data_IF_690604637499
#
_entry.id   IF_690604637499
#
_cell.length_a   1.000
_cell.length_b   1.000
_cell.length_c   1.000
_cell.angle_alpha   90.00
_cell.angle_beta   90.00
_cell.angle_gamma   90.00
#
_symmetry.space_group_name_H-M   'P 1'
#
loop_
_entity.id
_entity.type
_entity.pdbx_description
1 polymer ?
#
# COMPACT_ATOMS: atom_id res chain seq x y z
N UNK A 1 -1.72 -1.56 -21.82
CA UNK A 1 -2.27 -1.29 -20.29
C UNK A 1 -2.42 -2.26 -19.03
N UNK A 2 -1.39 -1.68 -17.92
CA UNK A 2 -1.17 -2.85 -16.83
C UNK A 2 -1.60 -1.89 -15.90
N UNK A 3 -1.97 -2.60 -14.59
CA UNK A 3 -2.30 -2.18 -13.16
C UNK A 3 -1.42 -2.18 -12.53
N UNK A 4 -0.86 -0.82 -12.12
CA UNK A 4 0.89 -1.21 -11.08
C UNK A 4 0.84 -0.80 -9.73
N UNK A 5 0.93 -1.99 -8.87
CA UNK A 5 0.54 -1.53 -7.49
C UNK A 5 2.63 -0.43 -7.65
N UNK A 6 2.58 0.56 -6.34
CA UNK A 6 3.94 1.12 -6.46
C UNK A 6 3.67 0.93 -4.59
N UNK A 7 4.67 0.30 -4.24
CA UNK A 7 4.94 0.03 -2.67
C UNK A 7 5.55 -0.91 -1.95
N UNK A 8 5.15 -1.06 -0.84
CA UNK A 8 5.99 -2.47 -0.13
C UNK A 8 5.63 -3.85 -0.21
N UNK A 9 6.38 -4.41 -0.14
CA UNK A 9 5.96 -5.99 -0.75
C UNK A 9 5.80 -6.28 1.39
N UNK A 10 4.68 -6.93 1.34
CA UNK A 10 5.01 -7.30 3.31
C UNK A 10 4.38 -8.81 2.88
N UNK A 11 4.81 -9.58 4.47
CA UNK A 11 4.11 -10.65 4.63
C UNK A 11 3.32 -10.85 5.49
N UNK A 12 1.68 -11.08 5.37
CA UNK A 12 1.13 -11.05 6.21
C UNK A 12 0.63 -12.46 6.74
N UNK A 13 0.50 -12.41 7.68
CA UNK A 13 0.39 -13.58 8.49
C UNK A 13 -1.60 -13.73 9.44
N UNK A 14 -2.40 -14.41 9.16
CA UNK A 14 -3.23 -14.24 9.12
C UNK A 14 -3.97 -15.46 10.27
N UNK A 15 -4.69 -15.17 11.42
CA UNK A 15 -4.58 -15.45 12.71
C UNK A 15 -6.44 -15.79 13.20
N UNK A 16 -6.81 -16.76 13.15
CA UNK A 16 -8.19 -17.19 13.62
C UNK A 16 -8.41 -17.66 15.09
N UNK A 17 -8.83 -17.30 16.15
CA UNK A 17 -8.66 -17.98 17.50
C UNK A 17 -6.82 -18.80 17.89
N UNK A 18 -6.15 -17.58 17.38
CA UNK A 18 -4.68 -18.37 18.08
C UNK A 18 -4.25 -19.12 16.90
N UNK A 19 -4.85 -19.58 16.03
CA UNK A 19 -4.49 -20.60 15.23
C UNK A 19 -3.58 -19.98 13.81
N UNK A 20 -2.90 -20.40 13.10
CA UNK A 20 -2.85 -19.70 11.85
C UNK A 20 -3.23 -19.84 10.72
N UNK A 21 -3.95 -19.09 10.03
CA UNK A 21 -5.10 -19.71 8.81
C UNK A 21 -4.85 -19.55 7.58
N UNK A 22 -3.51 -18.60 7.17
CA UNK A 22 -3.30 -18.18 5.82
C UNK A 22 -1.84 -17.31 6.34
N UNK A 23 -1.44 -17.47 4.90
CA UNK A 23 0.34 -16.66 4.90
C UNK A 23 -0.52 -16.13 3.60
N UNK A 24 -0.03 -14.69 3.11
CA UNK A 24 0.30 -14.44 1.92
C UNK A 24 0.78 -13.04 1.31
N UNK A 25 1.29 -12.89 0.52
CA UNK A 25 2.21 -11.52 0.22
C UNK A 25 1.15 -10.17 0.45
N UNK A 26 1.02 -9.24 0.64
CA UNK A 26 0.52 -8.08 1.29
C UNK A 26 1.24 -6.60 0.96
N UNK A 27 0.17 -5.83 1.45
CA UNK A 27 0.22 -4.33 1.92
C UNK A 27 -1.41 -4.00 0.65
N UNK A 28 -1.59 -3.37 1.08
CA UNK A 28 -3.04 -2.27 0.62
C UNK A 28 -2.90 -2.57 -0.99
N UNK A 29 -2.09 -1.87 -1.74
CA UNK A 29 -1.65 -1.38 -3.10
C UNK A 29 -1.87 -3.02 -3.84
N UNK A 30 -1.02 -3.90 -3.05
CA UNK A 30 -1.12 -5.00 -3.71
C UNK A 30 -2.08 -6.22 -3.82
N UNK A 31 -2.50 -6.07 -2.13
CA UNK A 31 -3.72 -6.99 -2.43
C UNK A 31 -5.37 -6.20 -3.35
N UNK A 32 -5.26 -5.26 -3.61
CA UNK A 32 -6.00 -3.86 -5.15
C UNK A 32 -5.36 -5.11 -5.81
N UNK A 33 -4.17 -5.12 -6.62
CA UNK A 33 -3.74 -5.96 -7.99
C UNK A 33 -3.86 -7.07 -7.90
N UNK A 34 -3.62 -7.54 -6.64
CA UNK A 34 -4.03 -9.05 -6.45
C UNK A 34 -5.53 -9.55 -6.58
N UNK A 35 -6.24 -8.68 -6.10
CA UNK A 35 -7.79 -9.25 -7.19
C UNK A 35 -8.19 -8.63 -8.66
N UNK A 36 -7.46 -7.70 -8.53
CA UNK A 36 -7.53 -7.17 -10.30
C UNK A 36 -7.27 -8.62 -11.09
N UNK A 37 -6.04 -9.36 -10.81
CA UNK A 37 -5.36 -10.24 -11.12
C UNK A 37 -6.43 -11.66 -11.22
N UNK A 38 -7.22 -11.93 -10.18
CA UNK A 38 -7.80 -12.77 -10.41
C UNK A 38 -8.91 -12.49 -11.32
N UNK A 39 -9.57 -11.12 -11.67
CA UNK A 39 -10.26 -10.83 -12.54
C UNK A 39 -9.79 -10.76 -13.73
N UNK A 40 -8.44 -11.18 -14.12
CA UNK A 40 -8.00 -11.44 -15.23
C UNK A 40 -7.40 -10.06 -15.96
N UNK A 41 -7.21 -8.99 -15.22
CA UNK A 41 -6.38 -7.71 -15.71
C UNK A 41 -5.06 -8.37 -15.50
N UNK A 42 -4.50 -7.45 -16.96
CA UNK A 42 -2.53 -7.51 -16.33
C UNK A 42 -2.34 -6.75 -14.89
N UNK A 43 -1.66 -6.95 -14.17
CA UNK A 43 -1.62 -6.88 -13.23
C UNK A 43 0.46 -6.56 -12.82
N UNK A 44 0.99 -5.84 -12.40
CA UNK A 44 2.30 -5.66 -12.38
C UNK A 44 2.83 -4.88 -10.89
N UNK A 45 3.57 -5.06 -9.96
CA UNK A 45 4.30 -4.34 -8.95
C UNK A 45 5.52 -3.97 -8.82
N UNK A 46 5.79 -3.04 -8.57
CA UNK A 46 7.18 -2.50 -7.87
C UNK A 46 7.09 -2.29 -7.02
N UNK A 47 8.25 -3.15 -6.10
CA UNK A 47 7.96 -3.35 -4.59
C UNK A 47 9.65 -3.47 -4.13
N UNK A 48 10.11 -3.12 -2.96
CA UNK A 48 11.16 -3.96 -2.41
C UNK A 48 10.81 -5.45 -1.64
N UNK A 49 11.53 -6.17 -1.55
CA UNK A 49 11.43 -7.07 0.04
C UNK A 49 13.10 -7.53 0.16
N UNK A 50 13.19 -8.37 1.49
CA UNK A 50 14.66 -8.74 2.08
C UNK A 50 14.67 -10.00 1.23
N UNK A 51 16.02 -10.75 1.45
CA UNK A 51 16.67 -11.86 0.79
C UNK A 51 16.40 -12.48 2.06
N UNK A 52 15.32 -13.07 1.93
CA UNK A 52 14.59 -14.23 3.69
C UNK A 52 13.27 -14.94 2.92
N UNK A 53 13.48 -15.71 3.80
CA UNK A 53 12.32 -16.79 3.27
C UNK A 53 11.02 -16.15 3.31
N UNK A 54 10.47 -15.09 3.93
CA UNK A 54 9.10 -14.13 4.14
C UNK A 54 9.38 -13.19 2.68
N UNK A 55 10.56 -13.38 2.30
CA UNK A 55 10.25 -11.97 0.91
C UNK A 55 9.91 -13.08 -0.23
N UNK A 56 10.32 -14.28 -0.15
CA UNK A 56 9.94 -15.61 -0.99
C UNK A 56 9.20 -15.54 -1.28
N UNK A 57 8.46 -16.20 -0.11
CA UNK A 57 6.73 -16.27 0.27
C UNK A 57 5.44 -15.40 -0.40
N UNK A 58 6.03 -13.69 -0.18
CA UNK A 58 5.44 -13.18 -0.35
C UNK A 58 5.24 -12.92 -1.87
N UNK A 59 6.85 -13.04 -2.25
CA UNK A 59 6.47 -12.79 -4.14
C UNK A 59 5.99 -14.05 -4.90
N UNK A 60 6.11 -15.26 -4.13
CA UNK A 60 5.16 -16.77 -4.74
C UNK A 60 3.86 -16.56 -4.49
N UNK A 61 3.43 -16.47 -3.42
CA UNK A 61 2.04 -15.59 -3.24
C UNK A 61 1.37 -14.82 -4.24
N UNK A 62 1.75 -13.78 -4.58
CA UNK A 62 1.36 -13.34 -5.84
C UNK A 62 1.63 -13.54 -7.76
N UNK A 63 2.78 -14.05 -7.71
CA UNK A 63 2.80 -15.14 -8.52
C UNK A 63 1.80 -16.23 -8.62
N UNK A 64 1.09 -16.85 -7.97
CA UNK A 64 0.31 -17.92 -7.71
C UNK A 64 -1.20 -17.19 -8.28
N UNK A 65 -1.53 -15.87 -8.29
CA UNK A 65 -2.69 -14.88 -8.69
C UNK A 65 -2.41 -14.26 -9.83
N UNK A 66 -1.05 -14.45 -10.71
CA UNK A 66 -0.89 -13.98 -11.69
C UNK A 66 -0.57 -12.37 -11.96
N UNK A 67 0.02 -11.95 -10.91
CA UNK A 67 0.17 -11.06 -10.40
C UNK A 67 2.07 -11.09 -11.55
N UNK A 68 2.34 -9.98 -12.32
CA UNK A 68 3.88 -9.92 -12.66
C UNK A 68 4.73 -9.45 -11.18
N UNK A 69 5.78 -10.12 -11.20
CA UNK A 69 6.46 -9.71 -9.85
C UNK A 69 8.01 -9.33 -10.49
N UNK A 70 7.87 -9.40 -11.78
CA UNK A 70 9.71 -8.97 -12.52
C UNK A 70 10.30 -7.94 -11.55
N UNK A 71 9.18 -6.73 -11.70
CA UNK A 71 9.59 -5.46 -10.99
C UNK A 71 10.29 -5.58 -9.48
N UNK A 72 10.26 -6.46 -8.61
CA UNK A 72 10.43 -6.73 -7.61
C UNK A 72 12.11 -6.73 -7.17
N UNK A 73 12.27 -5.51 -6.16
CA UNK A 73 13.88 -5.70 -5.93
C UNK A 73 14.41 -6.18 -4.75
N UNK A 74 14.61 -7.55 -4.89
CA UNK A 74 15.15 -8.06 -3.68
C UNK A 74 16.34 -7.67 -2.74
N UNK A 75 16.78 -6.96 -1.94
CA UNK A 75 17.51 -6.26 -1.29
C UNK A 75 18.18 -7.23 -0.27
N UNK A 76 19.51 -7.47 -0.37
CA UNK A 76 20.74 -7.71 0.55
C UNK A 76 20.53 -7.53 1.68
N UNK A 77 20.88 -8.11 2.46
CA UNK A 77 20.93 -7.83 4.22
C UNK A 77 19.96 -7.38 4.43
N UNK A 78 18.43 -7.32 4.26
CA UNK A 78 17.18 -6.46 4.78
C UNK A 78 16.31 -7.67 4.90
N UNK A 79 15.64 -7.32 5.69
CA UNK A 79 14.06 -7.87 6.28
C UNK A 79 13.20 -7.88 5.42
N UNK A 80 12.31 -8.87 4.98
CA UNK A 80 11.22 -8.46 4.79
C UNK A 80 10.27 -8.01 5.84
N UNK A 81 9.09 -6.95 5.58
CA UNK A 81 8.02 -6.82 6.65
C UNK A 81 7.39 -7.94 6.93
N UNK A 82 6.85 -8.09 8.25
CA UNK A 82 5.51 -8.72 8.64
C UNK A 82 4.38 -8.02 9.42
N UNK A 83 3.41 -8.58 8.86
CA UNK A 83 2.08 -8.05 9.45
C UNK A 83 1.21 -9.36 10.18
N UNK A 84 1.00 -9.12 11.31
CA UNK A 84 0.07 -10.64 11.83
C UNK A 84 -1.15 -10.15 12.17
N UNK A 85 -2.24 -10.41 11.49
CA UNK A 85 -3.19 -10.22 11.55
C UNK A 85 -4.35 -11.26 12.31
N UNK A 86 -5.08 -11.11 13.40
CA UNK A 86 -5.40 -11.61 14.21
C UNK A 86 -7.31 -11.79 13.84
N UNK A 87 -7.76 -12.09 13.39
CA UNK A 87 -9.39 -12.39 13.39
C UNK A 87 -9.89 -12.22 14.99
N UNK A 88 -10.26 -11.48 15.53
CA UNK A 88 -11.22 -11.73 16.47
C UNK A 88 -12.23 -12.32 16.63
N UNK A 89 -12.86 -13.42 16.81
CA UNK A 89 -14.42 -13.98 17.81
C UNK A 89 -15.03 -13.95 16.82
N UNK A 90 -16.76 -14.36 17.19
CA UNK A 90 -17.85 -14.59 17.01
C UNK A 90 -18.44 -13.76 15.94
N UNK A 91 -17.96 -12.02 15.63
CA UNK A 91 -18.56 -11.25 15.04
C UNK A 91 -17.87 -10.62 13.87
N UNK A 92 -16.26 -11.24 13.73
CA UNK A 92 -15.60 -11.06 12.53
C UNK A 92 -14.99 -9.66 12.60
N UNK A 93 -14.73 -9.20 13.81
CA UNK A 93 -13.76 -8.11 13.70
C UNK A 93 -12.28 -8.11 13.43
N UNK A 94 -11.65 -7.58 12.71
CA UNK A 94 -10.21 -7.59 12.32
C UNK A 94 -9.57 -7.06 13.23
N UNK A 95 -8.66 -7.46 13.96
CA UNK A 95 -7.68 -6.56 14.88
C UNK A 95 -6.37 -6.73 14.25
N UNK A 96 -6.12 -5.46 14.06
CA UNK A 96 -4.62 -5.12 13.32
C UNK A 96 -3.95 -5.27 14.42
N UNK A 97 -3.05 -6.24 15.02
CA UNK A 97 -1.71 -5.89 15.99
C UNK A 97 -0.52 -5.85 15.15
N UNK A 98 -0.34 -4.71 15.03
CA UNK A 98 1.58 -4.36 14.28
C UNK A 98 2.23 -4.37 15.87
N UNK A 99 2.49 -5.52 16.06
CA UNK A 99 4.20 -6.20 17.13
C UNK A 99 5.03 -5.29 16.08
N UNK A 100 6.04 -5.10 17.48
CA UNK A 100 7.21 -3.94 16.40
C UNK A 100 8.10 -5.21 16.23
N UNK A 101 8.09 -6.38 16.74
CA UNK A 101 8.49 -7.55 15.87
C UNK A 101 7.83 -8.95 15.46
N UNK A 102 8.16 -9.36 14.46
CA UNK A 102 7.51 -10.65 14.26
C UNK A 102 7.78 -11.86 15.18
N UNK A 103 6.57 -12.63 15.90
CA UNK A 103 6.94 -13.32 16.70
C UNK A 103 7.39 -14.81 16.04
N UNK A 104 7.65 -14.85 14.74
CA UNK A 104 7.98 -16.06 14.03
C UNK A 104 9.36 -16.21 13.86
N UNK A 105 9.56 -14.48 13.08
CA UNK A 105 10.50 -14.34 12.79
C UNK A 105 11.87 -13.74 13.63
N UNK A 106 11.38 -12.87 14.78
CA UNK A 106 11.87 -12.10 15.34
C UNK A 106 12.75 -10.41 14.67
N UNK A 107 11.69 -10.27 13.16
CA UNK A 107 12.28 -9.28 12.79
C UNK A 107 11.73 -8.02 13.17
N UNK A 108 12.11 -7.25 12.66
CA UNK A 108 11.43 -5.35 12.92
C UNK A 108 10.32 -5.61 12.06
N UNK A 109 8.92 -5.25 12.33
CA UNK A 109 7.94 -4.92 11.50
C UNK A 109 8.35 -3.91 10.84
N UNK A 110 9.17 -3.09 11.18
CA UNK A 110 9.44 -1.33 9.91
C UNK A 110 10.23 -1.91 9.25
N UNK A 111 9.82 -1.67 8.21
CA UNK A 111 10.36 -1.76 6.92
C UNK A 111 11.12 -0.12 6.28
N UNK A 112 11.94 0.00 5.79
CA UNK A 112 12.58 1.45 5.13
C UNK A 112 11.92 1.26 3.90
N UNK A 113 11.22 2.36 3.63
CA UNK A 113 10.39 2.73 2.38
C UNK A 113 11.81 3.40 1.39
N UNK A 114 12.67 4.02 2.04
CA UNK A 114 13.57 4.67 0.86
C UNK A 114 14.07 3.49 0.01
N UNK A 115 13.99 2.07 -0.08
CA UNK A 115 14.74 1.05 -1.18
C UNK A 115 14.13 1.46 -2.18
N UNK A 116 12.99 1.82 -2.74
CA UNK A 116 12.34 2.16 -3.67
C UNK A 116 13.15 3.27 -4.09
N UNK A 117 13.36 3.03 -5.95
CA UNK A 117 13.91 3.71 -6.79
C UNK A 117 12.56 4.62 -7.73
N UNK A 118 12.34 5.50 -7.57
CA UNK A 118 11.07 6.18 -8.02
C UNK A 118 11.80 6.51 -9.82
N UNK A 119 12.89 6.73 -10.14
CA UNK A 119 13.42 6.68 -11.21
C UNK A 119 13.58 5.50 -12.15
N UNK A 120 13.78 4.58 -11.24
CA UNK A 120 13.51 3.26 -12.08
C UNK A 120 12.11 2.70 -12.06
N UNK A 121 11.33 3.35 -11.47
CA UNK A 121 10.01 3.11 -11.71
C UNK A 121 9.44 4.03 -13.01
N UNK A 122 9.33 5.41 -13.13
CA UNK A 122 9.41 6.35 -13.90
C UNK A 122 9.85 5.98 -15.56
N UNK A 123 11.00 4.85 -15.47
CA UNK A 123 11.55 4.72 -16.74
C UNK A 123 11.17 2.86 -17.50
N UNK A 124 9.77 2.66 -16.35
CA UNK A 124 9.61 1.32 -16.44
C UNK A 124 7.80 1.29 -16.80
N UNK A 125 7.18 2.25 -16.95
CA UNK A 125 5.85 2.46 -16.86
C UNK A 125 5.52 3.48 -18.13
N UNK A 126 4.18 3.04 -18.85
CA UNK A 126 3.76 3.01 -19.96
C UNK A 126 2.92 4.24 -19.74
N UNK A 127 2.71 5.25 -20.57
CA UNK A 127 1.86 5.87 -20.59
C UNK A 127 0.18 5.70 -20.35
N UNK A 128 0.14 4.75 -20.67
CA UNK A 128 -1.22 4.40 -20.36
C UNK A 128 -1.71 2.89 -19.48
N UNK A 129 -0.39 3.30 -18.30
CA UNK A 129 -0.90 2.03 -16.94
C UNK A 129 -1.58 3.18 -16.13
N UNK A 130 -1.63 2.33 -15.26
CA UNK A 130 -2.42 2.81 -13.84
C UNK A 130 -1.77 2.37 -12.86
N UNK A 131 -1.89 3.59 -12.16
CA UNK A 131 -0.72 3.05 -10.97
C UNK A 131 -1.45 3.39 -9.35
N UNK A 132 -1.55 2.51 -8.78
CA UNK A 132 -2.49 2.11 -7.65
C UNK A 132 -1.02 2.30 -6.51
N UNK A 133 -1.77 3.15 -5.32
CA UNK A 133 -0.31 3.64 -4.30
C UNK A 133 -1.41 3.27 -2.76
N UNK A 134 -1.06 3.27 -2.05
CA UNK A 134 -1.62 2.80 -0.66
C UNK A 134 -0.62 3.89 0.43
N UNK A 135 -0.14 5.05 0.10
CA UNK A 135 0.74 5.55 1.20
C UNK A 135 1.43 7.07 0.16
N UNK A 136 1.63 8.23 0.65
CA UNK A 136 2.25 9.45 0.47
C UNK A 136 3.72 9.62 0.65
N UNK A 137 4.34 8.82 1.19
CA UNK A 137 5.41 9.13 1.43
C UNK A 137 6.44 9.72 0.23
N UNK A 138 8.04 10.31 0.70
CA UNK A 138 8.44 10.97 -0.53
C UNK A 138 9.32 10.59 -1.85
N UNK A 139 9.35 9.12 -1.72
CA UNK A 139 9.33 8.10 -2.87
C UNK A 139 8.06 7.92 -3.79
N UNK A 140 6.80 7.73 -3.19
CA UNK A 140 5.59 7.83 -4.03
C UNK A 140 5.33 9.16 -4.46
N UNK A 141 5.84 10.35 -3.99
CA UNK A 141 5.12 11.77 -4.31
C UNK A 141 6.03 12.33 -5.13
N UNK A 142 7.15 11.73 -5.30
CA UNK A 142 8.04 11.59 -6.84
C UNK A 142 7.58 11.33 -7.77
N UNK A 143 6.95 9.85 -7.97
CA UNK A 143 6.36 9.71 -8.51
C UNK A 143 4.91 9.99 -9.30
N UNK A 144 4.39 10.12 -8.12
CA UNK A 144 2.80 11.13 -7.90
C UNK A 144 3.26 12.64 -9.04
N UNK A 145 4.29 12.73 -9.17
CA UNK A 145 4.56 14.41 -9.27
C UNK A 145 5.24 14.41 -10.47
N UNK A 146 6.10 13.37 -11.29
CA UNK A 146 6.74 13.45 -12.33
C UNK A 146 6.12 11.92 -13.09
N UNK A 147 4.59 11.99 -13.41
CA UNK A 147 3.89 11.66 -14.36
C UNK A 147 2.48 11.82 -14.38
N UNK A 148 2.20 12.01 -15.73
CA UNK A 148 0.43 12.01 -16.01
C UNK A 148 -0.25 10.36 -16.16
N UNK A 149 0.02 9.67 -15.72
CA UNK A 149 -0.55 8.01 -15.19
C UNK A 149 -1.58 8.08 -14.76
N UNK A 150 -2.95 7.84 -15.27
CA UNK A 150 -4.27 7.46 -14.23
C UNK A 150 -3.26 7.18 -12.68
N UNK A 151 -3.55 7.93 -11.38
CA UNK A 151 -3.83 7.07 -10.24
C UNK A 151 -4.59 6.65 -9.29
N UNK A 152 -4.49 5.93 -8.36
CA UNK A 152 -5.47 5.20 -7.52
C UNK A 152 -4.49 5.27 -6.00
N UNK A 153 -5.35 6.30 -5.01
CA UNK A 153 -4.18 5.90 -3.65
C UNK A 153 -5.29 5.31 -3.03
N UNK A 154 -5.61 4.41 -2.18
CA UNK A 154 -5.85 3.46 -0.91
C UNK A 154 -5.10 4.39 0.54
N UNK A 155 -5.57 5.57 1.20
CA UNK A 155 -4.93 6.06 2.07
C UNK A 155 -5.71 5.52 4.02
N UNK A 156 -5.15 4.13 4.14
CA UNK A 156 -5.88 3.44 5.04
C UNK A 156 -4.99 4.09 6.47
N UNK A 157 -3.83 4.73 6.48
CA UNK A 157 -3.55 5.31 7.95
C UNK A 157 -3.39 7.07 7.99
N UNK A 158 -4.22 7.73 8.68
CA UNK A 158 -4.29 9.18 9.29
C UNK A 158 -3.16 9.78 9.81
N UNK A 159 -1.88 8.78 10.22
CA UNK A 159 -0.39 9.36 10.82
C UNK A 159 0.21 9.61 9.52
N UNK A 160 -0.58 9.43 8.34
CA UNK A 160 0.52 9.96 7.43
C UNK A 160 0.48 12.07 7.36
N UNK A 161 -0.55 12.21 7.68
CA UNK A 161 -0.94 13.41 7.71
C UNK A 161 -0.69 14.17 8.93
N UNK A 162 -0.39 13.26 10.02
CA UNK A 162 -0.09 13.93 11.65
C UNK A 162 0.92 15.39 11.17
N UNK A 163 2.03 15.11 10.61
CA UNK A 163 3.12 16.38 10.52
C UNK A 163 2.91 17.25 9.17
N UNK A 164 2.18 17.17 8.22
CA UNK A 164 1.72 18.20 7.49
C UNK A 164 1.10 19.30 7.97
N UNK A 165 0.72 20.18 7.04
CA UNK A 165 0.22 21.79 7.24
C UNK A 165 -0.96 21.29 6.37
N UNK A 166 -1.90 22.09 7.01
CA UNK A 166 -3.17 21.84 6.15
C UNK A 166 -2.90 22.09 4.14
N UNK A 167 -2.54 22.83 3.71
CA UNK A 167 -2.40 23.23 2.96
C UNK A 167 -1.06 22.12 1.98
N UNK A 168 -0.04 21.45 2.61
CA UNK A 168 0.32 20.49 1.96
C UNK A 168 -0.30 18.94 2.08
N UNK A 169 -1.59 19.21 2.93
CA UNK A 169 -2.65 18.01 2.18
C UNK A 169 -3.42 17.81 1.87
N UNK A 170 -3.92 19.36 0.88
CA UNK A 170 -4.28 19.69 0.25
C UNK A 170 -3.75 19.88 -1.29
N UNK A 171 -2.43 19.99 -1.27
CA UNK A 171 -1.65 19.98 -2.21
C UNK A 171 -0.96 18.66 -2.87
N UNK A 172 -1.10 17.85 -1.97
CA UNK A 172 -0.83 16.38 -2.13
C UNK A 172 -1.83 15.67 -3.06
N UNK A 173 -2.87 15.69 -2.93
CA UNK A 173 -4.46 15.63 -3.04
C UNK A 173 -4.93 15.52 -4.07
N UNK A 174 -5.13 17.13 -4.56
CA UNK A 174 -5.68 18.06 -5.12
C UNK A 174 -5.28 17.85 -6.70
N UNK A 175 -5.95 16.86 -7.42
CA UNK A 175 -6.18 16.90 -8.81
C UNK A 175 -5.21 16.06 -9.24
N UNK A 176 -4.70 15.03 -8.18
CA UNK A 176 -3.37 14.01 -8.58
C UNK A 176 -3.96 12.22 -9.02
N UNK A 177 -5.57 12.30 -8.43
CA UNK A 177 -5.67 11.38 -8.49
C UNK A 177 -6.93 10.53 -8.92
N UNK A 178 -7.10 9.72 -9.84
CA UNK A 178 -8.81 9.68 -10.24
C UNK A 178 -9.67 9.09 -9.48
N UNK A 179 -8.59 8.18 -8.60
CA UNK A 179 -10.27 7.49 -7.47
C UNK A 179 -8.90 7.72 -6.22
N UNK A 180 -9.48 7.87 -5.03
CA UNK A 180 -8.96 8.61 -4.02
C UNK A 180 -9.85 7.71 -2.61
N UNK A 181 -9.51 6.48 -2.11
CA UNK A 181 -10.03 6.06 -1.08
C UNK A 181 -9.29 6.15 0.17
N UNK A 182 -10.22 6.52 1.25
CA UNK A 182 -10.24 6.66 2.49
C UNK A 182 -10.90 5.74 3.62
N UNK A 183 -10.78 5.33 4.36
CA UNK A 183 -11.60 4.93 5.37
C UNK A 183 -12.13 5.57 6.46
N UNK A 184 -13.08 5.19 7.15
CA UNK A 184 -13.65 5.89 8.08
C UNK A 184 -12.99 7.05 8.67
N UNK A 185 -11.95 6.25 9.57
CA UNK A 185 -11.28 6.64 10.17
C UNK A 185 -10.03 7.43 9.61
N UNK A 186 -9.86 7.63 8.45
CA UNK A 186 -9.03 8.86 7.64
C UNK A 186 -9.77 9.64 7.09
N UNK A 187 -11.16 9.70 6.76
CA UNK A 187 -12.05 10.75 6.50
C UNK A 187 -12.35 11.59 7.82
N UNK A 188 -12.63 11.01 9.22
CA UNK A 188 -12.89 11.76 9.80
C UNK A 188 -12.05 12.44 10.59
N UNK A 189 -10.67 12.19 10.70
CA UNK A 189 -9.59 12.83 10.83
C UNK A 189 -9.46 14.39 9.68
N UNK A 190 -8.96 13.52 8.60
CA UNK A 190 -9.55 14.78 7.19
C UNK A 190 -10.32 15.72 7.48
N UNK A 191 -11.25 15.70 7.55
CA UNK A 191 -12.90 16.44 8.37
C UNK A 191 -13.12 17.36 9.00
N UNK A 192 -12.49 16.78 10.09
CA UNK A 192 -11.79 17.54 11.50
C UNK A 192 -10.60 18.34 11.28
N UNK A 193 -9.64 17.90 10.76
CA UNK A 193 -8.57 18.93 10.43
C UNK A 193 -8.91 19.91 9.10
N UNK A 194 -8.86 19.50 8.30
CA UNK A 194 -9.53 20.73 7.41
C UNK A 194 -10.84 21.32 7.72
N UNK A 195 -11.39 21.17 8.76
CA UNK A 195 -12.83 22.34 9.74
C UNK A 195 -14.06 22.14 8.63
N UNK A 196 -14.55 20.73 7.86
CA UNK A 196 -15.15 19.87 6.96
C UNK A 196 -16.25 19.67 7.59
N UNK A 197 -17.55 19.89 7.02
CA UNK A 197 -18.68 18.91 7.29
C UNK A 197 -18.44 17.76 7.01
N UNK A 198 -18.39 17.63 5.68
CA UNK A 198 -19.07 16.37 4.72
C UNK A 198 -17.61 15.60 4.02
N UNK A 199 -18.01 14.34 4.14
CA UNK A 199 -17.54 13.70 2.25
C UNK A 199 -17.25 14.57 1.27
N UNK A 200 -18.47 15.11 0.88
CA UNK A 200 -18.56 16.17 0.11
C UNK A 200 -17.55 17.34 0.03
N UNK A 201 -17.59 18.23 1.09
CA UNK A 201 -16.70 19.00 0.98
C UNK A 201 -15.05 18.88 0.97
N UNK A 202 -14.67 17.59 1.32
CA UNK A 202 -13.43 16.88 1.03
C UNK A 202 -13.07 16.90 -0.62
N UNK A 203 -14.12 15.95 -0.79
CA UNK A 203 -14.11 15.80 -2.65
C UNK A 203 -13.76 17.13 -3.30
N UNK A 204 -14.92 18.24 -2.63
CA UNK A 204 -15.13 19.52 -3.75
C UNK A 204 -13.24 20.08 -3.37
N UNK A 205 -12.96 19.86 -2.21
CA UNK A 205 -11.23 20.80 -2.09
C UNK A 205 -10.23 19.98 -2.89
N UNK A 206 -10.65 18.89 -2.81
CA UNK A 206 -9.30 17.61 -3.84
C UNK A 206 -9.67 17.65 -5.68
N UNK A 207 -10.58 17.34 -5.74
CA UNK A 207 -11.27 17.90 -7.29
C UNK A 207 -12.23 18.78 -7.31
N UNK A 208 -11.81 20.17 -7.56
CA UNK A 208 -12.43 21.09 -7.79
C UNK A 208 -13.55 21.64 -9.05
#
# INVERSE_FOLDING_TARGET
MNIISVGDLVLDYYYKNNKLIGINGGMTSNNIIANLAKMGLNTKVFACCGNDIQGKIAIKSLKKLKVNTDNIKIIENTKTRCFHISYQDENGNLFFTSKKRCPLCNNKNWYDNSLIDPNFILSNINKDDILVFDNLNEKNQIIIDNTNNKKIIDLGQYFEFENMSDNEIVKKLKNKFEIINFNERVSNYLLKRLNLKSDSDLYNIINP
#
